data_IF_912948704237
#
_entry.id   IF_912948704237
#
_cell.length_a   1.000
_cell.length_b   1.000
_cell.length_c   1.000
_cell.angle_alpha   90.00
_cell.angle_beta   90.00
_cell.angle_gamma   90.00
#
_symmetry.space_group_name_H-M   'P 1'
#
loop_
_entity.id
_entity.type
_entity.pdbx_description
1 polymer ?
#
# COMPACT_ATOMS: atom_id res chain seq x y z
N UNK A 1 -53.90 8.47 22.83
CA UNK A 1 -53.28 7.35 22.03
C UNK A 1 -52.22 8.50 21.08
N UNK A 2 -51.12 8.08 21.43
CA UNK A 2 -49.84 8.89 20.76
C UNK A 2 -49.53 7.65 19.53
N UNK A 3 -50.36 7.93 18.87
CA UNK A 3 -49.74 8.05 17.30
C UNK A 3 -48.56 8.27 16.76
N UNK A 4 -47.24 8.14 16.75
CA UNK A 4 -46.36 8.16 16.65
C UNK A 4 -46.38 8.23 14.86
N UNK A 5 -46.21 10.03 15.25
CA UNK A 5 -46.03 10.53 13.40
C UNK A 5 -45.09 9.48 12.84
N UNK A 6 -45.46 8.87 11.69
CA UNK A 6 -43.71 8.08 11.53
C UNK A 6 -43.90 9.36 10.35
N UNK A 7 -42.62 10.12 10.50
CA UNK A 7 -42.18 10.83 10.27
C UNK A 7 -41.38 10.38 9.07
N UNK A 8 -42.15 9.90 7.68
CA UNK A 8 -42.09 9.22 6.34
C UNK A 8 -40.69 9.95 5.62
N UNK A 9 -40.88 11.22 5.60
CA UNK A 9 -39.42 12.03 4.90
C UNK A 9 -38.35 11.37 5.94
N UNK A 10 -37.90 11.79 7.32
CA UNK A 10 -37.02 11.37 7.94
C UNK A 10 -36.50 10.00 7.99
N UNK A 11 -37.42 9.07 7.80
CA UNK A 11 -37.38 7.80 7.44
C UNK A 11 -36.12 7.25 5.96
N UNK A 12 -36.88 8.28 5.15
CA UNK A 12 -36.58 8.36 3.77
C UNK A 12 -34.97 8.44 3.39
N UNK A 13 -34.84 9.86 4.14
CA UNK A 13 -33.75 10.67 4.18
C UNK A 13 -32.59 9.18 4.89
N UNK A 14 -32.66 8.98 6.41
CA UNK A 14 -32.04 7.93 6.91
C UNK A 14 -31.75 6.67 5.93
N UNK A 15 -32.80 5.85 5.26
CA UNK A 15 -32.20 4.72 4.14
C UNK A 15 -31.54 5.44 2.73
N UNK A 16 -31.45 6.68 2.53
CA UNK A 16 -30.73 7.29 1.92
C UNK A 16 -29.22 7.49 1.86
N UNK A 17 -28.89 7.91 3.40
CA UNK A 17 -27.76 8.20 4.16
C UNK A 17 -27.04 7.10 4.34
N UNK A 18 -28.24 5.93 5.04
CA UNK A 18 -27.43 4.41 5.27
C UNK A 18 -27.00 4.22 3.51
N UNK A 19 -27.64 4.06 2.59
CA UNK A 19 -27.12 3.24 1.21
C UNK A 19 -25.98 4.25 0.49
N UNK A 20 -25.95 5.26 0.84
CA UNK A 20 -24.87 6.43 0.38
C UNK A 20 -23.63 5.87 1.48
N UNK A 21 -23.68 5.66 2.72
CA UNK A 21 -22.57 5.69 3.22
C UNK A 21 -22.36 3.57 3.34
N UNK A 22 -23.08 2.84 3.10
CA UNK A 22 -22.96 1.31 2.47
C UNK A 22 -22.13 1.35 0.84
N UNK A 23 -22.66 2.11 0.27
CA UNK A 23 -21.50 2.08 -0.80
C UNK A 23 -20.17 2.85 -0.96
N UNK A 24 -20.05 3.67 0.28
CA UNK A 24 -18.83 4.16 0.48
C UNK A 24 -17.85 3.17 1.07
N UNK A 25 -18.20 2.34 1.97
CA UNK A 25 -18.18 1.31 3.02
C UNK A 25 -17.39 0.04 1.71
N UNK A 26 -18.52 0.07 0.74
CA UNK A 26 -18.07 -1.18 -0.02
C UNK A 26 -16.96 -0.53 -0.86
N UNK A 27 -17.09 0.94 -1.28
CA UNK A 27 -15.77 1.25 -2.44
C UNK A 27 -14.15 1.08 -1.40
N UNK A 28 -14.25 1.78 -0.34
CA UNK A 28 -13.53 1.88 0.44
C UNK A 28 -12.54 0.08 0.17
N UNK A 29 -13.44 -0.90 0.70
CA UNK A 29 -13.12 -2.61 0.56
C UNK A 29 -12.55 -2.70 -0.85
N UNK A 30 -13.44 -2.67 -1.48
CA UNK A 30 -12.80 -2.91 -3.49
C UNK A 30 -11.03 -2.35 -3.41
N UNK A 31 -11.44 -0.82 -3.14
CA UNK A 31 -10.07 -0.46 -3.65
C UNK A 31 -8.96 -0.68 -2.50
N UNK A 32 -9.18 -1.18 -1.10
CA UNK A 32 -7.83 -2.09 0.41
C UNK A 32 -7.89 -3.07 -0.40
N UNK A 33 -8.66 -3.71 -1.48
CA UNK A 33 -8.21 -4.97 -1.79
C UNK A 33 -7.90 -5.24 -3.28
N UNK A 34 -7.97 -3.83 -4.24
CA UNK A 34 -7.17 -4.01 -5.20
C UNK A 34 -5.77 -3.64 -4.85
N UNK A 35 -5.38 -2.75 -3.73
CA UNK A 35 -3.82 -2.06 -3.62
C UNK A 35 -3.36 -3.68 -2.50
N UNK A 36 -4.13 -4.75 -1.87
CA UNK A 36 -3.34 -5.69 -1.63
C UNK A 36 -3.42 -6.75 -2.62
N UNK A 37 -4.02 -6.63 -3.57
CA UNK A 37 -3.21 -7.62 -5.07
C UNK A 37 -2.38 -6.61 -5.41
N UNK A 38 -2.49 -5.63 -5.93
CA UNK A 38 -1.24 -4.93 -6.53
C UNK A 38 0.15 -5.22 -5.46
N UNK A 39 0.09 -5.34 -4.69
CA UNK A 39 1.25 -5.21 -3.65
C UNK A 39 1.64 -6.28 -3.85
N UNK A 40 0.73 -7.74 -3.58
CA UNK A 40 1.35 -9.03 -3.84
C UNK A 40 1.90 -9.19 -5.72
N UNK A 41 0.67 -8.54 -6.24
CA UNK A 41 1.57 -8.96 -7.45
C UNK A 41 2.91 -8.41 -7.67
N UNK A 42 3.63 -6.94 -7.40
CA UNK A 42 4.51 -6.55 -7.55
C UNK A 42 5.63 -7.03 -6.41
N UNK A 43 5.51 -8.16 -5.38
CA UNK A 43 5.90 -8.82 -4.72
C UNK A 43 6.37 -10.08 -5.27
N UNK A 44 5.49 -10.77 -5.86
CA UNK A 44 5.98 -12.09 -6.83
C UNK A 44 6.72 -11.58 -8.07
N UNK A 45 6.24 -10.95 -8.10
CA UNK A 45 7.20 -10.52 -9.92
C UNK A 45 8.87 -10.24 -9.12
N UNK A 46 8.95 -9.34 -7.98
CA UNK A 46 10.62 -9.18 -7.66
C UNK A 46 11.31 -10.28 -7.48
N UNK A 47 10.22 -10.89 -6.24
CA UNK A 47 10.99 -12.29 -6.55
C UNK A 47 11.08 -13.21 -7.27
N UNK A 48 10.37 -13.38 -8.20
CA UNK A 48 10.40 -13.74 -9.49
C UNK A 48 12.00 -13.42 -10.31
N UNK A 49 12.17 -12.49 -10.38
CA UNK A 49 13.47 -11.47 -11.06
C UNK A 49 14.62 -12.19 -10.24
N UNK A 50 14.70 -11.95 -8.80
CA UNK A 50 15.98 -12.99 -8.29
C UNK A 50 15.75 -14.05 -8.68
N UNK A 51 15.07 -14.39 -8.89
CA UNK A 51 14.90 -16.41 -9.09
C UNK A 51 15.91 -16.39 -10.38
N UNK A 52 15.27 -15.76 -11.66
CA UNK A 52 15.81 -15.75 -12.90
C UNK A 52 16.74 -15.32 -12.80
N UNK A 53 17.55 -14.25 -12.04
CA UNK A 53 19.23 -14.05 -12.24
C UNK A 53 19.99 -14.65 -11.40
N UNK A 54 19.02 -16.08 -10.74
CA UNK A 54 19.89 -17.03 -9.87
C UNK A 54 20.32 -16.48 -8.78
N UNK A 55 19.96 -15.34 -8.16
CA UNK A 55 20.51 -14.57 -6.94
C UNK A 55 19.99 -15.26 -5.82
N UNK A 56 20.78 -15.42 -4.27
CA UNK A 56 20.19 -16.54 -3.42
C UNK A 56 19.36 -14.69 -2.67
N UNK A 57 17.83 -15.64 -2.46
CA UNK A 57 17.33 -14.60 -2.02
C UNK A 57 17.51 -14.04 -0.70
N UNK A 58 18.56 -14.86 0.14
CA UNK A 58 18.41 -14.45 1.55
C UNK A 58 17.61 -13.63 2.71
N UNK A 59 18.18 -12.24 2.92
CA UNK A 59 17.59 -11.33 3.49
C UNK A 59 16.75 -10.37 3.11
N UNK A 60 16.83 -10.46 1.37
CA UNK A 60 15.90 -9.79 0.43
C UNK A 60 14.42 -10.58 0.46
N UNK A 61 14.36 -11.40 0.90
CA UNK A 61 12.99 -12.18 0.29
C UNK A 61 12.40 -11.78 1.71
N UNK A 62 13.02 -11.67 2.87
CA UNK A 62 12.46 -11.26 4.14
C UNK A 62 12.05 -9.58 4.42
N UNK A 63 12.60 -8.35 3.17
CA UNK A 63 12.60 -7.21 3.55
C UNK A 63 10.79 -7.35 2.60
N UNK A 64 11.34 -7.91 1.44
CA UNK A 64 9.90 -8.04 0.44
C UNK A 64 8.95 -8.45 0.71
N UNK A 65 9.14 -9.12 1.25
CA UNK A 65 7.39 -9.66 2.64
C UNK A 65 6.97 -8.75 3.36
N UNK A 66 7.35 -8.22 4.02
CA UNK A 66 7.45 -7.05 5.15
C UNK A 66 7.03 -5.51 4.54
N UNK A 67 7.41 -5.12 3.34
CA UNK A 67 7.13 -3.84 2.62
C UNK A 67 5.61 -3.79 2.56
N UNK A 68 5.02 -2.74 3.06
CA UNK A 68 3.63 -2.49 2.75
C UNK A 68 3.51 -1.49 1.44
N UNK A 69 4.81 -0.89 1.06
CA UNK A 69 4.51 0.42 0.21
C UNK A 69 4.96 -0.58 -0.80
N UNK A 70 3.89 -0.90 -2.23
CA UNK A 70 4.18 -1.04 -3.45
C UNK A 70 4.68 -0.09 -4.30
N UNK A 71 4.96 1.39 -3.94
CA UNK A 71 6.16 2.03 -4.24
C UNK A 71 7.52 1.37 -4.54
N UNK A 72 7.69 1.35 -3.41
CA UNK A 72 9.03 0.83 -2.55
C UNK A 72 9.53 -0.44 -3.25
N UNK A 73 8.72 -1.19 -3.38
CA UNK A 73 9.08 -2.47 -3.72
C UNK A 73 9.12 -2.81 -5.21
N UNK A 74 8.19 -1.29 -6.31
CA UNK A 74 8.45 -1.28 -7.78
C UNK A 74 10.41 -0.39 -8.14
N UNK A 75 10.35 0.33 -6.91
CA UNK A 75 11.73 0.80 -6.72
C UNK A 75 12.80 -0.34 -6.53
N UNK A 76 12.59 -1.42 -5.59
CA UNK A 76 13.39 -2.31 -5.48
C UNK A 76 13.59 -3.61 -6.95
N UNK A 77 12.53 -3.41 -7.45
CA UNK A 77 12.49 -4.29 -8.46
C UNK A 77 13.17 -3.37 -9.58
N UNK A 78 13.58 -2.23 -9.63
CA UNK A 78 14.53 -1.80 -10.87
C UNK A 78 15.51 -1.91 -10.50
N UNK A 79 15.91 -1.97 -9.13
CA UNK A 79 17.64 -2.37 -8.11
C UNK A 79 17.74 -3.49 -8.93
N UNK A 80 17.00 -4.46 -8.82
CA UNK A 80 17.04 -6.16 -9.08
C UNK A 80 17.32 -5.76 -10.65
N UNK A 81 16.38 -5.34 -11.68
CA UNK A 81 16.59 -5.17 -12.85
C UNK A 81 17.95 -4.81 -13.45
N UNK A 82 18.77 -3.95 -12.58
CA UNK A 82 20.22 -3.02 -12.99
C UNK A 82 21.21 -4.03 -12.22
N UNK A 83 21.01 -4.96 -10.84
CA UNK A 83 21.67 -5.75 -10.38
C UNK A 83 22.15 -6.97 -11.11
N UNK A 84 23.83 -7.31 -11.21
CA UNK A 84 24.34 -7.76 -11.30
C UNK A 84 24.60 -9.43 -10.49
N UNK A 85 24.23 -8.90 -8.91
CA UNK A 85 24.59 -9.96 -7.65
C UNK A 85 24.03 -9.11 -6.39
N UNK A 86 23.31 -10.26 -5.56
CA UNK A 86 22.79 -9.95 -4.77
C UNK A 86 22.98 -9.00 -3.53
N UNK A 87 24.38 -9.36 -3.14
CA UNK A 87 25.26 -8.17 -2.49
C UNK A 87 25.35 -6.11 -3.18
N UNK A 88 24.90 -6.27 -4.20
CA UNK A 88 24.67 -5.44 -4.86
C UNK A 88 23.08 -4.48 -4.68
N UNK A 89 22.57 -5.38 -4.90
CA UNK A 89 21.05 -5.18 -4.65
C UNK A 89 20.99 -4.98 -2.96
N UNK A 90 21.23 -5.52 -2.03
CA UNK A 90 20.67 -5.82 -0.83
C UNK A 90 21.69 -4.04 -0.16
N UNK A 91 22.63 -4.11 -1.24
CA UNK A 91 23.34 -2.19 -0.61
C UNK A 91 22.24 -1.40 -1.37
N UNK A 92 21.86 -1.38 -2.18
CA UNK A 92 20.94 0.00 -3.07
C UNK A 92 19.59 -0.29 -1.80
N UNK A 93 19.24 -1.72 -1.44
CA UNK A 93 17.93 -1.79 -0.98
C UNK A 93 18.05 -0.88 0.54
N UNK A 94 19.45 -1.05 0.72
CA UNK A 94 19.72 -0.72 2.30
C UNK A 94 19.71 1.09 2.46
N UNK A 95 20.72 1.45 1.48
CA UNK A 95 20.52 2.87 1.35
C UNK A 95 19.38 3.49 0.99
N UNK A 96 18.44 2.87 -0.07
CA UNK A 96 17.34 4.05 -0.54
C UNK A 96 16.19 3.46 1.30
N UNK A 97 16.95 2.72 2.29
CA UNK A 97 15.99 2.54 3.58
C UNK A 97 16.36 3.51 4.55
N UNK A 98 17.89 4.13 4.38
CA UNK A 98 18.66 4.85 5.20
C UNK A 98 17.83 6.07 4.65
N UNK A 99 17.61 6.78 3.63
CA UNK A 99 16.86 7.82 2.73
C UNK A 99 15.34 8.09 2.71
N UNK A 100 14.96 7.01 3.23
CA UNK A 100 13.57 7.03 3.60
C UNK A 100 13.30 7.15 5.47
N UNK A 101 14.53 6.30 6.31
CA UNK A 101 14.17 6.36 7.11
C UNK A 101 15.21 7.91 7.98
N UNK A 102 15.60 8.53 7.29
CA UNK A 102 16.02 10.22 7.94
C UNK A 102 14.93 10.92 8.55
N UNK A 103 15.55 11.50 9.46
CA UNK A 103 14.48 12.72 10.00
C UNK A 103 13.98 13.37 8.89
N UNK A 104 12.57 13.28 8.74
CA UNK A 104 11.54 14.18 8.73
C UNK A 104 12.12 15.34 8.74
N UNK A 105 12.87 16.24 8.25
CA UNK A 105 13.24 17.52 8.70
C UNK A 105 12.05 18.43 8.17
N UNK A 106 11.56 19.04 9.41
CA UNK A 106 10.36 19.43 9.80
C UNK A 106 9.09 20.04 8.63
N UNK A 107 8.34 19.70 8.90
CA UNK A 107 6.83 20.40 7.99
C UNK A 107 7.40 22.19 8.70
N UNK A 108 7.99 22.69 7.98
CA UNK A 108 7.93 24.18 8.50
C UNK A 108 6.85 24.38 7.98
N UNK A 109 5.95 24.83 8.90
CA UNK A 109 5.07 25.54 9.26
C UNK A 109 5.16 27.09 8.52
N UNK A 110 4.39 26.83 7.09
CA UNK A 110 3.92 27.83 6.80
C UNK A 110 3.21 29.17 7.34
N UNK A 111 3.47 30.42 7.93
CA UNK A 111 2.97 31.67 8.44
C UNK A 111 2.05 32.50 7.25
N UNK A 112 1.14 31.97 7.77
CA UNK A 112 -0.24 32.80 7.34
C UNK A 112 0.38 34.00 6.17
#
# INVERSE_FOLDING_TARGET
MILREYNRERHEQTLREEGRRQEREESVRILQKEREKHLQAVRQMLLQILQLKGMAMGHVAGWIQREDDPDVLQLWASFAADSDSVEILEKKILESRKENDGPKAGQESYPL
#
